data_IF_104349174276
#
_entry.id   IF_104349174276
#
_cell.length_a   1.000
_cell.length_b   1.000
_cell.length_c   1.000
_cell.angle_alpha   90.00
_cell.angle_beta   90.00
_cell.angle_gamma   90.00
#
_symmetry.space_group_name_H-M   'P 1'
#
loop_
_entity.id
_entity.type
_entity.pdbx_description
1 polymer ?
#
# COMPACT_ATOMS: atom_id res chain seq x y z
N UNK A 1 0.21 20.53 8.19
CA UNK A 1 -1.25 20.30 7.59
C UNK A 1 -1.33 18.26 7.43
N UNK A 2 -0.81 17.89 6.76
CA UNK A 2 -0.66 16.30 6.37
C UNK A 2 -0.83 15.71 7.31
N UNK A 3 0.36 15.85 8.77
CA UNK A 3 0.96 15.01 9.96
C UNK A 3 -0.42 15.47 10.91
N UNK A 4 -1.21 16.56 10.85
CA UNK A 4 -2.43 16.20 11.58
C UNK A 4 -3.38 15.12 10.87
N UNK A 5 -3.88 15.21 9.66
CA UNK A 5 -4.79 14.95 9.46
C UNK A 5 -4.46 13.07 9.07
N UNK A 6 -3.06 12.88 9.09
CA UNK A 6 -2.70 11.60 9.57
C UNK A 6 -3.19 11.02 10.76
N UNK A 7 -2.42 11.61 11.76
CA UNK A 7 -2.69 11.47 13.12
C UNK A 7 -4.18 11.74 13.55
N UNK A 8 -5.30 12.30 12.94
CA UNK A 8 -6.20 12.29 13.64
C UNK A 8 -7.34 11.34 12.21
N UNK A 9 -6.34 10.39 12.01
CA UNK A 9 -7.18 9.41 10.77
C UNK A 9 -6.73 7.89 11.45
N UNK A 10 -5.44 7.72 12.33
CA UNK A 10 -4.85 6.91 12.41
C UNK A 10 -5.77 5.90 12.60
N UNK A 11 -5.69 4.23 12.25
CA UNK A 11 -6.53 3.39 12.68
C UNK A 11 -5.80 1.83 12.83
N UNK A 12 -4.49 2.13 12.72
CA UNK A 12 -3.73 1.01 13.20
C UNK A 12 -4.33 -0.56 12.95
N UNK A 13 -4.29 -0.73 11.87
CA UNK A 13 -4.74 -1.64 10.67
C UNK A 13 -3.66 -2.53 10.60
N UNK A 14 -3.19 -3.69 10.78
CA UNK A 14 -2.70 -4.52 9.86
C UNK A 14 -2.08 -4.66 8.85
N UNK A 15 -2.75 -4.14 8.24
CA UNK A 15 -2.11 -4.25 6.41
C UNK A 15 -1.84 -2.43 6.39
N UNK A 16 -0.41 -2.04 6.05
CA UNK A 16 -0.19 -0.50 5.68
C UNK A 16 -0.82 -0.25 4.60
N UNK A 17 -0.77 -0.89 3.68
CA UNK A 17 -1.70 -0.30 2.40
C UNK A 17 -3.25 -0.03 3.07
N UNK A 18 -4.26 -1.01 3.81
CA UNK A 18 -5.37 -0.29 4.38
C UNK A 18 -5.48 1.02 5.40
N UNK A 19 -4.29 0.72 6.18
CA UNK A 19 -4.19 1.85 6.66
C UNK A 19 -3.94 3.50 6.07
N UNK A 20 -3.02 3.63 5.08
CA UNK A 20 -2.55 4.47 3.84
C UNK A 20 -4.01 5.08 2.73
N UNK A 21 -4.64 3.80 2.66
CA UNK A 21 -6.18 4.05 1.98
C UNK A 21 -6.95 4.62 2.97
N UNK A 22 -6.95 4.36 4.62
CA UNK A 22 -8.16 5.01 5.50
C UNK A 22 -7.59 6.55 5.54
N UNK A 23 -6.46 6.61 5.98
CA UNK A 23 -5.81 8.44 6.19
C UNK A 23 -5.91 8.81 5.12
N UNK A 24 -5.95 8.34 3.79
CA UNK A 24 -6.29 9.36 2.49
C UNK A 24 -7.41 9.54 2.01
N UNK A 25 -8.76 8.70 2.66
CA UNK A 25 -9.90 8.94 2.65
C UNK A 25 -10.61 9.57 3.54
N UNK A 26 -9.73 9.70 5.02
CA UNK A 26 -10.11 10.82 5.62
C UNK A 26 -9.64 12.00 5.32
N UNK A 27 -8.09 12.79 4.84
CA UNK A 27 -7.93 13.85 4.17
C UNK A 27 -8.73 14.18 2.88
N UNK A 28 -9.26 13.23 1.93
CA UNK A 28 -10.14 13.55 0.92
C UNK A 28 -11.13 13.70 1.79
N UNK A 29 -12.17 13.43 2.89
CA UNK A 29 -13.37 13.96 3.22
C UNK A 29 -13.19 15.17 3.99
N UNK A 30 -12.27 15.53 4.54
CA UNK A 30 -11.81 17.07 5.12
C UNK A 30 -12.26 18.08 4.15
N UNK A 31 -10.67 17.79 2.95
CA UNK A 31 -10.76 19.01 2.21
C UNK A 31 -11.45 18.85 1.20
N UNK A 32 -12.66 17.74 0.78
CA UNK A 32 -13.38 17.42 -0.24
C UNK A 32 -14.22 18.06 0.37
N UNK A 33 -14.89 18.45 1.55
CA UNK A 33 -16.34 19.22 2.35
C UNK A 33 -15.76 20.66 2.31
N UNK A 34 -14.42 21.07 2.03
CA UNK A 34 -14.55 22.79 1.86
C UNK A 34 -14.32 22.57 0.53
N UNK A 35 -14.22 21.87 -0.69
CA UNK A 35 -14.29 21.97 -2.25
C UNK A 35 -15.30 22.12 -2.42
N UNK A 36 -16.08 21.36 -1.83
CA UNK A 36 -17.96 21.17 -2.72
C UNK A 36 -18.45 22.54 -1.94
N UNK A 37 -17.99 23.01 -0.58
CA UNK A 37 -18.47 23.97 -0.11
C UNK A 37 -18.21 25.48 -1.22
N UNK A 38 -17.23 25.63 -1.95
CA UNK A 38 -16.53 26.21 -3.09
C UNK A 38 -15.39 26.79 -2.09
N UNK A 39 -14.99 26.39 -0.84
CA UNK A 39 -13.98 27.34 -0.03
C UNK A 39 -12.70 26.12 0.03
N UNK A 40 -11.84 27.03 0.16
CA UNK A 40 -10.28 26.54 0.55
C UNK A 40 -9.90 25.67 1.97
N UNK A 41 -9.41 24.73 2.00
CA UNK A 41 -9.48 24.01 2.95
C UNK A 41 -8.76 24.79 4.20
N UNK A 42 -9.43 25.54 5.97
CA UNK A 42 -8.83 25.96 6.44
C UNK A 42 -8.69 24.71 7.78
N UNK A 43 -7.27 24.62 8.31
CA UNK A 43 -7.37 23.88 9.26
C UNK A 43 -6.13 24.62 10.52
N UNK A 44 -6.68 24.99 11.53
CA UNK A 44 -6.23 25.38 13.23
C UNK A 44 -5.45 24.49 13.24
N UNK A 45 -4.01 24.52 14.38
CA UNK A 45 -3.58 24.01 15.09
C UNK A 45 -4.52 23.53 16.17
N UNK A 46 -5.01 23.08 16.48
CA UNK A 46 -5.68 22.17 18.16
C UNK A 46 -5.06 23.28 19.57
N UNK A 47 -3.33 23.54 19.36
CA UNK A 47 -3.31 23.73 20.28
C UNK A 47 -2.72 25.40 20.40
N UNK A 48 -3.07 25.81 19.33
CA UNK A 48 -2.70 27.73 18.86
C UNK A 48 -3.53 27.83 17.86
N UNK A 49 -4.69 28.94 18.23
CA UNK A 49 -5.25 29.82 17.77
C UNK A 49 -4.73 30.30 16.19
N UNK A 50 -4.14 31.09 16.54
CA UNK A 50 -3.14 31.64 15.60
C UNK A 50 -2.51 31.16 14.25
N UNK A 51 -2.06 29.68 14.53
CA UNK A 51 -1.26 28.49 14.07
C UNK A 51 -2.03 28.11 12.92
N UNK A 52 -2.21 28.80 11.53
CA UNK A 52 -3.21 27.91 11.06
C UNK A 52 -1.96 27.34 10.20
N UNK A 53 -2.27 25.38 9.79
CA UNK A 53 -1.72 24.58 9.42
C UNK A 53 -1.38 24.39 8.07
N UNK A 54 -2.64 25.50 7.25
CA UNK A 54 -2.97 25.60 5.91
C UNK A 54 -2.85 27.14 5.71
N UNK A 55 -2.12 27.74 5.93
CA UNK A 55 -1.54 29.14 5.30
C UNK A 55 -1.38 29.46 4.54
N UNK A 56 0.04 28.51 3.75
CA UNK A 56 0.82 27.86 2.67
C UNK A 56 0.33 27.03 2.01
N UNK A 57 -1.11 26.16 2.03
CA UNK A 57 -1.29 25.36 1.19
C UNK A 57 -2.94 25.67 1.06
N UNK A 58 -3.62 25.26 0.37
CA UNK A 58 -3.66 25.77 -1.06
C UNK A 58 -3.41 26.48 -1.36
N UNK A 59 -2.64 27.04 -2.63
CA UNK A 59 -2.43 28.79 -3.08
C UNK A 59 -3.31 28.97 -3.53
N UNK A 60 -4.15 27.73 -4.80
CA UNK A 60 -5.21 28.47 -5.29
C UNK A 60 -6.32 27.37 -4.93
N UNK A 61 -7.70 27.18 -5.60
CA UNK A 61 -9.14 26.41 -5.37
C UNK A 61 -8.01 25.11 -6.61
N UNK A 62 -8.05 25.40 -7.72
CA UNK A 62 -7.55 24.58 -8.45
C UNK A 62 -6.19 23.34 -8.12
N UNK A 63 -5.64 24.09 -7.20
CA UNK A 63 -4.27 22.69 -6.73
C UNK A 63 -5.37 22.22 -5.63
N UNK A 64 -6.07 22.62 -4.44
CA UNK A 64 -7.31 22.00 -3.81
C UNK A 64 -8.21 20.88 -4.67
N UNK A 65 -8.61 21.37 -5.85
CA UNK A 65 -9.15 20.41 -6.54
C UNK A 65 -8.34 18.90 -7.39
N UNK A 66 -7.04 19.55 -7.87
CA UNK A 66 -6.07 18.73 -7.90
C UNK A 66 -5.53 17.72 -7.23
N UNK A 67 -5.97 18.30 -5.48
CA UNK A 67 -5.05 17.24 -4.52
C UNK A 67 -6.29 16.21 -4.50
N UNK A 68 -7.77 16.86 -4.79
CA UNK A 68 -8.92 15.87 -4.43
C UNK A 68 -8.76 14.64 -5.32
N UNK A 69 -8.76 15.29 -6.32
CA UNK A 69 -8.31 13.99 -7.67
C UNK A 69 -7.57 12.74 -7.39
N UNK A 70 -5.92 13.67 -6.99
CA UNK A 70 -5.06 12.56 -6.78
C UNK A 70 -5.40 11.50 -5.38
N UNK A 71 -5.95 12.26 -4.32
CA UNK A 71 -5.89 11.11 -3.19
C UNK A 71 -7.52 10.08 -3.71
N UNK A 72 -8.78 10.51 -3.85
CA UNK A 72 -9.33 9.72 -5.14
C UNK A 72 -8.61 9.16 -5.77
N UNK A 73 -7.83 8.78 -6.71
CA UNK A 73 -6.81 8.11 -7.47
C UNK A 73 -6.15 6.92 -6.53
N UNK A 74 -5.19 7.96 -5.67
CA UNK A 74 -4.65 7.08 -4.87
C UNK A 74 -5.78 6.12 -3.98
N UNK A 75 -6.35 6.40 -3.19
CA UNK A 75 -7.84 5.15 -2.59
C UNK A 75 -8.03 4.02 -3.69
N UNK A 76 -8.46 4.48 -4.96
CA UNK A 76 -8.65 3.48 -6.02
C UNK A 76 -7.80 2.46 -5.97
N UNK A 77 -6.72 3.10 -6.18
CA UNK A 77 -5.09 2.40 -6.43
C UNK A 77 -4.59 1.29 -5.13
N UNK A 78 -4.97 1.60 -4.30
CA UNK A 78 -4.69 1.15 -2.87
C UNK A 78 -5.89 0.53 -2.58
N UNK A 79 -7.27 0.31 -2.56
CA UNK A 79 -7.96 -0.40 -2.78
C UNK A 79 -8.47 -2.05 -3.52
N UNK A 80 -7.73 -1.84 -4.75
CA UNK A 80 -7.54 -2.09 -6.15
C UNK A 80 -6.76 -3.65 -5.72
N UNK A 81 -5.61 -2.93 -4.69
CA UNK A 81 -4.03 -4.15 -4.01
C UNK A 81 -4.58 -5.61 -4.02
N UNK A 82 -5.74 -5.92 -2.86
CA UNK A 82 -5.62 -7.27 -2.18
C UNK A 82 -6.45 -7.79 -3.26
N UNK A 83 -6.99 -7.32 -4.76
CA UNK A 83 -7.77 -8.20 -5.50
C UNK A 83 -6.86 -8.48 -5.91
N UNK A 84 -5.54 -7.78 -7.03
CA UNK A 84 -4.95 -8.09 -8.21
C UNK A 84 -4.03 -9.38 -7.56
N UNK A 85 -3.83 -10.24 -9.03
CA UNK A 85 -2.53 -10.54 -9.49
C UNK A 85 -1.35 -9.75 -8.91
N UNK A 86 -0.28 -10.28 -9.09
CA UNK A 86 1.07 -9.78 -8.82
C UNK A 86 1.78 -9.25 -9.83
N UNK A 87 1.29 -9.52 -10.92
CA UNK A 87 1.77 -8.31 -12.16
C UNK A 87 1.22 -7.19 -11.64
N UNK A 88 -0.12 -7.44 -11.74
CA UNK A 88 -0.89 -6.08 -11.63
C UNK A 88 -0.83 -5.03 -10.38
N UNK A 89 -0.55 -6.13 -9.39
CA UNK A 89 -0.31 -5.28 -8.12
C UNK A 89 1.39 -4.64 -8.45
N UNK A 90 2.07 -4.93 -9.26
CA UNK A 90 3.65 -4.54 -9.56
C UNK A 90 2.73 -3.46 -10.42
N UNK A 91 2.01 -2.97 -11.28
CA UNK A 91 1.77 -2.14 -12.25
C UNK A 91 0.99 -0.64 -11.03
N UNK A 92 0.16 -1.30 -10.44
CA UNK A 92 -0.22 -0.36 -9.49
C UNK A 92 0.53 0.49 -8.63
N UNK A 93 1.67 -0.60 -8.11
CA UNK A 93 3.34 0.07 -7.37
C UNK A 93 3.60 0.80 -7.72
N UNK A 94 4.31 0.72 -9.23
CA UNK A 94 5.04 1.22 -10.23
C UNK A 94 3.67 2.88 -10.18
N UNK A 95 3.08 2.59 -10.49
CA UNK A 95 2.16 3.97 -10.75
C UNK A 95 2.22 4.66 -9.74
N UNK A 96 2.10 4.22 -8.48
CA UNK A 96 1.77 5.12 -7.43
C UNK A 96 3.21 5.49 -6.88
N UNK A 97 4.48 4.64 -6.76
CA UNK A 97 5.97 5.08 -5.90
C UNK A 97 6.65 4.82 -6.83
N UNK A 98 6.50 4.49 -8.40
CA UNK A 98 8.05 4.54 -8.99
C UNK A 98 8.91 3.44 -9.36
N UNK A 99 9.31 3.05 -10.32
CA UNK A 99 9.79 1.79 -10.78
C UNK A 99 11.10 1.63 -10.21
N UNK A 100 11.69 2.38 -9.66
CA UNK A 100 12.82 1.81 -8.87
C UNK A 100 12.19 1.29 -7.19
N UNK A 101 11.89 2.15 -6.27
CA UNK A 101 10.99 1.61 -5.30
C UNK A 101 10.71 0.24 -5.43
N UNK A 102 9.65 0.24 -6.33
CA UNK A 102 8.91 -1.38 -6.65
C UNK A 102 9.54 -2.14 -7.17
N UNK A 103 10.45 -2.03 -8.06
CA UNK A 103 11.31 -2.96 -8.39
C UNK A 103 12.18 -3.90 -7.45
N UNK A 104 12.99 -2.91 -6.36
CA UNK A 104 13.61 -3.12 -5.08
C UNK A 104 12.60 -4.23 -4.20
N UNK A 105 11.66 -3.96 -4.02
CA UNK A 105 10.05 -4.63 -3.53
C UNK A 105 9.98 -5.59 -3.64
N UNK A 106 10.14 -5.86 -5.38
CA UNK A 106 9.62 -7.25 -6.27
C UNK A 106 10.83 -8.26 -6.08
N UNK A 107 12.35 -7.12 -6.44
CA UNK A 107 13.55 -8.43 -6.12
C UNK A 107 13.78 -8.84 -4.87
N UNK A 108 13.37 -8.35 -3.57
CA UNK A 108 13.57 -8.72 -2.51
C UNK A 108 12.57 -9.70 -1.78
N UNK A 109 11.19 -9.19 -2.29
CA UNK A 109 10.36 -11.00 -2.30
C UNK A 109 10.41 -11.37 -3.13
N UNK A 110 11.28 -12.05 -4.89
CA UNK A 110 11.65 -12.82 -5.02
C UNK A 110 12.93 -13.98 -4.65
N UNK A 111 14.01 -13.00 -3.89
CA UNK A 111 15.17 -13.53 -3.21
C UNK A 111 14.64 -14.35 -2.07
N UNK A 112 13.54 -13.59 -1.10
CA UNK A 112 12.79 -14.22 0.07
C UNK A 112 12.47 -15.66 -0.51
N UNK A 113 11.37 -15.81 -1.11
CA UNK A 113 10.92 -16.80 -2.04
C UNK A 113 11.55 -17.51 -2.63
N UNK A 114 12.69 -17.24 -3.01
CA UNK A 114 13.92 -18.11 -3.70
C UNK A 114 14.41 -18.74 -2.60
N UNK A 115 14.55 -18.33 -1.15
CA UNK A 115 15.39 -18.95 -0.36
C UNK A 115 13.93 -19.85 0.51
N UNK A 116 13.05 -19.00 0.51
CA UNK A 116 12.16 -20.40 1.67
C UNK A 116 11.85 -21.55 0.36
N UNK A 117 11.79 -21.84 -0.77
CA UNK A 117 11.93 -22.81 -1.86
C UNK A 117 13.28 -23.79 -1.34
N UNK A 118 14.37 -23.04 -1.21
CA UNK A 118 15.57 -23.49 -1.17
C UNK A 118 15.72 -24.40 -0.19
N UNK A 119 15.22 -23.76 0.66
CA UNK A 119 15.14 -24.59 2.40
C UNK A 119 14.04 -25.38 2.97
N UNK A 120 12.84 -25.70 1.88
CA UNK A 120 11.96 -26.48 1.57
C UNK A 120 11.05 -25.93 2.56
N UNK A 121 10.93 -24.47 3.48
CA UNK A 121 10.01 -23.91 3.88
C UNK A 121 8.87 -23.41 3.20
N UNK A 122 8.70 -23.82 2.04
CA UNK A 122 7.33 -22.83 0.73
C UNK A 122 6.11 -23.96 1.03
N UNK A 123 5.60 -23.01 1.15
CA UNK A 123 4.35 -24.15 0.93
C UNK A 123 3.50 -23.50 -0.56
N UNK A 124 2.50 -24.58 -1.19
CA UNK A 124 1.62 -24.17 -2.40
C UNK A 124 0.18 -24.13 -1.63
N UNK A 125 -0.76 -23.24 -2.19
CA UNK A 125 -2.31 -23.47 -2.13
C UNK A 125 -2.90 -24.25 -3.25
N UNK A 126 -2.92 -25.45 -3.53
CA UNK A 126 -3.78 -25.71 -3.98
C UNK A 126 -4.91 -25.08 -4.72
N UNK A 127 -4.66 -25.53 -6.60
CA UNK A 127 -6.05 -24.65 -7.08
C UNK A 127 -5.47 -23.10 -7.60
N UNK A 128 -4.24 -22.33 -6.76
CA UNK A 128 -4.30 -20.77 -7.04
C UNK A 128 -3.11 -20.62 -7.77
N UNK A 129 -1.86 -21.75 -8.13
CA UNK A 129 -1.12 -21.97 -7.96
C UNK A 129 -0.14 -20.88 -7.07
N UNK A 130 -0.32 -20.12 -6.16
CA UNK A 130 0.22 -19.37 -4.88
C UNK A 130 1.23 -20.21 -4.32
N UNK A 131 2.21 -19.60 -4.74
CA UNK A 131 3.65 -20.35 -3.31
C UNK A 131 3.81 -19.07 -2.02
N UNK A 132 3.94 -19.37 -0.96
CA UNK A 132 3.41 -18.80 0.43
C UNK A 132 5.04 -19.02 0.96
N UNK A 133 5.58 -18.19 2.02
CA UNK A 133 6.69 -18.64 2.71
C UNK A 133 6.18 -18.67 3.72
N UNK A 134 6.91 -19.99 4.77
CA UNK A 134 6.67 -20.18 6.15
C UNK A 134 5.99 -18.65 7.26
N UNK A 135 6.53 -18.02 7.04
CA UNK A 135 6.57 -16.43 7.58
C UNK A 135 4.98 -15.78 7.58
N UNK A 136 4.19 -16.38 6.63
CA UNK A 136 2.50 -15.69 6.51
C UNK A 136 1.28 -16.67 6.80
N UNK A 137 0.77 -15.76 7.71
CA UNK A 137 -0.69 -16.97 8.20
C UNK A 137 -0.88 -17.99 7.03
N UNK A 138 -0.63 -19.26 7.45
CA UNK A 138 -0.75 -20.56 6.07
C UNK A 138 -2.10 -20.85 6.16
N UNK A 139 -2.28 -20.77 5.25
CA UNK A 139 -4.13 -21.08 5.22
C UNK A 139 -4.27 -22.74 5.94
N UNK A 140 -4.99 -23.72 6.64
CA UNK A 140 -5.44 -24.73 6.68
C UNK A 140 -5.11 -26.06 5.44
N UNK A 141 -5.70 -25.33 4.20
CA UNK A 141 -5.22 -25.75 3.15
C UNK A 141 -4.17 -25.90 2.61
N UNK A 142 -3.04 -24.98 2.73
CA UNK A 142 -1.53 -25.56 2.32
C UNK A 142 -1.09 -26.43 2.36
N UNK A 143 -0.41 -26.56 1.33
CA UNK A 143 0.48 -28.30 1.33
C UNK A 143 2.34 -27.92 1.26
N UNK A 144 2.86 -28.02 1.69
CA UNK A 144 4.06 -28.29 1.49
C UNK A 144 4.82 -28.32 0.31
N UNK A 145 5.49 -27.60 0.07
CA UNK A 145 6.25 -27.63 -1.78
C UNK A 145 7.10 -28.87 -1.42
N UNK A 146 6.96 -29.64 -2.31
CA UNK A 146 8.46 -31.10 -2.36
C UNK A 146 9.28 -30.41 -2.63
N UNK A 147 10.70 -30.72 -2.21
CA UNK A 147 11.92 -30.24 -2.75
C UNK A 147 12.06 -30.84 -4.16
N UNK A 148 12.78 -29.62 -4.98
CA UNK A 148 12.98 -30.01 -6.13
C UNK A 148 14.09 -30.91 -6.36
N UNK A 149 14.43 -32.09 -6.84
CA UNK A 149 15.49 -32.48 -7.10
C UNK A 149 16.15 -32.72 -8.24
N UNK A 150 15.16 -31.74 -9.23
CA UNK A 150 15.49 -31.64 -10.41
C UNK A 150 16.95 -31.57 -10.97
N UNK A 151 17.38 -30.79 -10.42
CA UNK A 151 19.10 -30.84 -10.57
C UNK A 151 19.78 -31.56 -9.98
N UNK A 152 20.61 -32.58 -10.56
CA UNK A 152 20.95 -33.47 -9.80
C UNK A 152 21.92 -33.75 -8.83
N UNK A 153 21.98 -33.90 -8.13
CA UNK A 153 23.23 -33.61 -7.11
C UNK A 153 24.16 -34.00 -7.99
N UNK A 154 25.54 -32.89 -7.12
CA UNK A 154 26.83 -33.50 -8.05
C UNK A 154 27.20 -34.69 -7.11
N UNK A 155 27.79 -35.77 -7.79
CA UNK A 155 28.46 -36.87 -8.17
C UNK A 155 29.50 -36.88 -7.04
N UNK A 156 29.51 -37.45 -5.99
CA UNK A 156 31.05 -36.97 -5.44
C UNK A 156 31.83 -38.53 -6.11
#
# INVERSE_FOLDING_TARGET
MMAKLVADAANHTEALFLELAHQAGYMRRVIGAAHDAQQKVHIINPRCEHDILTDRWPGSFDEQELFVRDLDRLIARLTELPKSDLGRMRGILTELFGESPTGAIFESYTRLLGQSIASGRSMHLPGSGRVLTAAADVPAAAVATPTHTFFGRPRE
#
